data_IF_448210923693
#
_entry.id   IF_448210923693
#
_cell.length_a   1.000
_cell.length_b   1.000
_cell.length_c   1.000
_cell.angle_alpha   90.00
_cell.angle_beta   90.00
_cell.angle_gamma   90.00
#
_symmetry.space_group_name_H-M   'P 1'
#
loop_
_entity.id
_entity.type
_entity.pdbx_description
1 polymer ?
#
# COMPACT_ATOMS: atom_id res chain seq x y z
N UNK A 1 -12.88 -21.68 3.68
CA UNK A 1 -11.72 -21.27 2.16
C UNK A 1 -11.98 -20.10 1.91
N UNK A 2 -12.89 -20.27 1.37
CA UNK A 2 -13.69 -19.04 0.34
C UNK A 2 -13.54 -17.59 1.20
N UNK A 3 -14.19 -17.69 2.83
CA UNK A 3 -14.05 -16.71 3.29
C UNK A 3 -12.89 -16.11 3.98
N UNK A 4 -11.79 -17.37 3.59
CA UNK A 4 -10.37 -16.28 4.28
C UNK A 4 -9.77 -15.69 2.81
N UNK A 5 -10.45 -16.34 1.17
CA UNK A 5 -9.50 -15.69 0.37
C UNK A 5 -10.50 -13.83 0.42
N UNK A 6 -11.71 -14.19 0.57
CA UNK A 6 -12.49 -13.03 0.55
C UNK A 6 -11.26 -11.69 1.79
N UNK A 7 -11.79 -12.29 2.59
CA UNK A 7 -11.21 -11.72 3.58
C UNK A 7 -9.72 -10.72 3.16
N UNK A 8 -8.34 -11.66 2.65
CA UNK A 8 -7.39 -11.40 2.04
C UNK A 8 -7.40 -10.55 0.80
N UNK A 9 -8.66 -10.41 -0.32
CA UNK A 9 -8.31 -9.67 -0.93
C UNK A 9 -9.09 -8.55 -0.52
N UNK A 10 -9.86 -8.05 0.19
CA UNK A 10 -10.70 -7.36 0.88
C UNK A 10 -9.52 -6.18 1.61
N UNK A 11 -8.81 -6.91 2.46
CA UNK A 11 -7.15 -6.53 2.98
C UNK A 11 -6.40 -5.64 2.00
N UNK A 12 -6.09 -6.44 0.85
CA UNK A 12 -5.45 -5.84 -0.25
C UNK A 12 -5.58 -4.75 -0.90
N UNK A 13 -7.31 -4.63 -1.05
CA UNK A 13 -8.16 -3.84 -1.82
C UNK A 13 -7.70 -2.26 -1.04
N UNK A 14 -8.24 -2.99 0.29
CA UNK A 14 -8.28 -1.89 1.51
C UNK A 14 -6.96 -0.93 1.35
N UNK A 15 -5.88 -1.50 1.95
CA UNK A 15 -4.62 -0.95 2.00
C UNK A 15 -3.96 -0.66 0.47
N UNK A 16 -4.28 -0.89 -0.82
CA UNK A 16 -4.09 -0.63 -2.13
C UNK A 16 -4.90 1.17 -1.86
N UNK A 17 -6.08 1.32 -1.94
CA UNK A 17 -7.22 2.57 -1.54
C UNK A 17 -6.82 3.15 -0.48
N UNK A 18 -6.04 2.69 0.21
CA UNK A 18 -5.96 3.89 1.48
C UNK A 18 -4.54 4.69 1.00
N UNK A 19 -3.57 3.59 0.51
CA UNK A 19 -2.16 3.96 0.05
C UNK A 19 -2.61 5.54 -1.11
N UNK A 20 -3.28 4.74 -2.08
CA UNK A 20 -3.75 5.51 -3.28
C UNK A 20 -4.20 7.12 -2.68
N UNK A 21 -4.90 6.94 -1.95
CA UNK A 21 -6.15 8.13 -1.67
C UNK A 21 -4.76 8.88 -0.81
N UNK A 22 -4.02 8.31 0.11
CA UNK A 22 -3.14 9.15 1.21
C UNK A 22 -2.14 10.48 0.34
N UNK A 23 -1.62 9.19 -0.71
CA UNK A 23 -0.55 9.46 -1.74
C UNK A 23 -1.02 10.64 -2.82
N UNK A 24 -2.02 10.83 -3.23
CA UNK A 24 -2.55 11.35 -4.05
C UNK A 24 -2.90 13.17 -3.06
N UNK A 25 -3.50 12.59 -2.20
CA UNK A 25 -3.75 13.93 -1.53
C UNK A 25 -2.63 14.82 -0.66
N UNK A 26 -1.78 14.18 -0.62
CA UNK A 26 -0.06 14.46 -0.23
C UNK A 26 0.73 14.81 -1.33
N UNK A 27 0.28 14.83 -2.90
CA UNK A 27 1.04 15.29 -3.73
C UNK A 27 1.90 14.07 -4.42
N UNK A 28 2.17 13.20 -3.81
CA UNK A 28 3.53 12.06 -4.09
C UNK A 28 2.76 11.10 -4.77
N UNK A 29 4.07 10.96 -5.68
CA UNK A 29 4.03 10.43 -6.98
C UNK A 29 3.93 8.45 -6.51
N UNK A 30 3.76 7.69 -7.35
CA UNK A 30 4.27 6.16 -7.29
C UNK A 30 5.83 6.05 -7.13
N UNK A 31 5.67 6.78 -8.34
CA UNK A 31 7.53 7.14 -8.37
C UNK A 31 8.53 7.61 -6.91
N UNK A 32 7.76 8.50 -6.55
CA UNK A 32 8.64 8.71 -5.61
C UNK A 32 8.43 7.92 -3.87
N UNK A 33 7.59 7.25 -4.23
CA UNK A 33 7.67 6.28 -3.21
C UNK A 33 8.50 5.46 -3.37
N UNK A 34 8.66 4.56 -4.72
CA UNK A 34 9.35 3.51 -5.18
C UNK A 34 11.05 4.09 -5.07
N UNK A 35 11.47 5.42 -5.53
CA UNK A 35 12.50 5.97 -4.79
C UNK A 35 12.92 5.64 -3.37
N UNK A 36 12.08 6.09 -2.53
CA UNK A 36 11.99 6.16 -1.31
C UNK A 36 12.44 5.11 -0.59
N UNK A 37 11.79 4.06 -1.01
CA UNK A 37 11.57 2.65 -0.40
C UNK A 37 12.64 1.82 -1.17
N UNK A 38 13.58 1.96 -2.39
CA UNK A 38 14.02 1.19 -3.23
C UNK A 38 13.50 -0.15 -3.84
N UNK A 39 12.14 0.45 -4.11
CA UNK A 39 11.19 -0.63 -4.55
C UNK A 39 10.86 -0.47 -6.19
N UNK A 40 10.73 -1.23 -6.76
CA UNK A 40 10.04 -1.25 -8.20
C UNK A 40 8.64 0.03 -8.62
N UNK A 41 8.45 0.80 -9.20
CA UNK A 41 7.56 1.28 -9.56
C UNK A 41 6.42 0.30 -10.09
N UNK A 42 6.92 -0.69 -10.91
CA UNK A 42 5.48 -1.89 -10.87
C UNK A 42 4.93 -2.36 -9.50
N UNK A 43 5.66 -2.47 -8.35
CA UNK A 43 5.68 -2.74 -7.05
C UNK A 43 4.50 -2.33 -6.50
N UNK A 44 5.09 -0.92 -6.82
CA UNK A 44 3.95 0.31 -5.85
C UNK A 44 2.61 0.02 -6.29
N UNK A 45 2.79 0.17 -8.08
CA UNK A 45 1.34 -0.14 -8.58
C UNK A 45 0.29 -1.05 -8.13
N UNK A 46 1.09 -2.39 -8.09
CA UNK A 46 0.53 -3.51 -7.66
C UNK A 46 -0.15 -3.65 -6.74
N UNK A 47 0.10 -2.96 -5.36
CA UNK A 47 0.23 -2.65 -4.03
C UNK A 47 -0.91 -1.95 -4.05
N UNK A 48 -1.17 -0.92 -4.99
CA UNK A 48 -2.11 -0.07 -5.35
C UNK A 48 -3.37 -0.40 -5.95
N UNK A 49 -3.22 -1.56 -6.28
CA UNK A 49 -4.03 -2.37 -7.37
C UNK A 49 -4.82 -3.63 -6.56
N UNK A 50 -4.55 -3.64 -5.71
CA UNK A 50 -4.72 -5.04 -4.85
C UNK A 50 -4.00 -6.14 -4.93
N UNK A 51 -3.01 -6.07 -6.12
CA UNK A 51 -2.66 -7.14 -6.86
C UNK A 51 -1.49 -7.86 -6.50
N UNK A 52 -1.32 -7.84 -4.71
CA UNK A 52 -0.07 -8.58 -4.19
C UNK A 52 -0.14 -8.15 -2.35
N UNK A 53 0.28 -8.42 -2.13
CA UNK A 53 -0.06 -8.23 -0.44
C UNK A 53 1.77 -8.49 0.03
N UNK A 54 1.93 -7.01 0.66
CA UNK A 54 3.40 -6.67 1.11
C UNK A 54 3.54 -7.32 2.24
N UNK A 55 5.06 -7.36 3.08
CA UNK A 55 5.07 -8.23 4.31
C UNK A 55 4.44 -6.31 5.81
N UNK A 56 4.43 -7.13 6.32
CA UNK A 56 4.25 -5.96 7.54
C UNK A 56 5.52 -4.97 7.46
N UNK A 57 6.77 -5.33 6.64
CA UNK A 57 8.10 -4.78 6.80
C UNK A 57 7.47 -3.56 6.15
N UNK A 58 6.84 -3.87 5.10
CA UNK A 58 6.97 -3.17 3.61
C UNK A 58 5.81 -2.21 3.60
N UNK A 59 4.82 -2.58 4.93
CA UNK A 59 3.31 -1.75 5.18
C UNK A 59 3.80 -0.84 6.03
N UNK A 60 5.04 -0.89 6.99
CA UNK A 60 5.44 0.08 7.86
C UNK A 60 6.57 1.17 6.88
N UNK A 61 7.15 0.47 5.84
CA UNK A 61 8.16 1.56 5.32
C UNK A 61 6.95 2.23 4.60
N UNK A 62 6.03 2.06 4.05
CA UNK A 62 5.19 2.66 2.92
C UNK A 62 4.56 3.50 4.23
N UNK A 63 4.09 3.70 5.49
CA UNK A 63 3.23 4.17 6.19
C UNK A 63 4.74 5.65 6.36
N UNK A 64 5.55 5.16 6.77
CA UNK A 64 6.59 6.16 7.05
C UNK A 64 7.03 6.82 5.60
N UNK A 65 6.81 6.55 4.71
CA UNK A 65 6.93 7.62 3.36
C UNK A 65 6.15 8.31 3.14
N UNK A 66 4.80 7.88 3.58
CA UNK A 66 3.44 8.81 3.33
C UNK A 66 3.66 9.76 4.48
N UNK A 67 4.20 9.62 5.42
CA UNK A 67 4.07 10.51 6.76
C UNK A 67 2.58 10.28 7.73
N UNK A 68 2.19 8.57 7.69
CA UNK A 68 1.16 8.40 8.57
C UNK A 68 1.23 6.76 9.15
N UNK A 69 0.30 6.36 10.31
CA UNK A 69 0.86 5.21 10.81
C UNK A 69 0.11 4.30 9.98
N UNK A 70 1.09 3.06 10.47
CA UNK A 70 0.80 2.04 9.48
C UNK A 70 -0.95 1.54 9.93
N UNK A 71 -2.13 2.15 10.90
CA UNK A 71 -3.15 1.88 11.46
C UNK A 71 -4.02 2.51 10.04
N UNK A 72 -3.52 3.85 9.65
CA UNK A 72 -4.37 4.55 8.48
C UNK A 72 -4.14 3.64 7.47
N UNK A 73 -3.04 3.41 7.02
CA UNK A 73 -3.41 2.59 5.82
C UNK A 73 -3.67 1.20 5.57
N UNK A 74 -4.04 0.61 6.77
CA UNK A 74 -4.77 -0.55 7.29
C UNK A 74 -6.36 -0.74 7.86
N UNK A 75 -7.35 0.46 7.72
CA UNK A 75 -8.14 1.15 7.88
C UNK A 75 -9.09 -0.07 6.94
#
# INVERSE_FOLDING_TARGET
ARVILLIMKNESANLGNNMKRIRTKKGISQGDIARTLGLGRGYVSNIENGKTNPTLSTIANLAKALGVSSDELLK
#
